data_IF_852971552653
#
_entry.id   IF_852971552653
#
_cell.length_a   1.000
_cell.length_b   1.000
_cell.length_c   1.000
_cell.angle_alpha   90.00
_cell.angle_beta   90.00
_cell.angle_gamma   90.00
#
_symmetry.space_group_name_H-M   'P 1'
#
loop_
_entity.id
_entity.type
_entity.pdbx_description
1 polymer ?
#
# COMPACT_ATOMS: atom_id res chain seq x y z
N UNK A 1 -9.54 7.43 -13.13
CA UNK A 1 -10.61 7.71 -12.36
C UNK A 1 -9.68 7.06 -10.90
N UNK A 2 -9.42 8.93 -10.11
CA UNK A 2 -8.87 8.57 -8.41
C UNK A 2 -10.12 7.75 -8.03
N UNK A 3 -9.36 6.88 -6.90
CA UNK A 3 -10.39 5.97 -6.28
C UNK A 3 -10.78 6.68 -5.18
N UNK A 4 -12.06 7.12 -4.46
CA UNK A 4 -12.59 8.23 -3.74
C UNK A 4 -12.72 7.02 -2.55
N UNK A 5 -11.82 7.42 -1.60
CA UNK A 5 -11.35 6.95 0.22
C UNK A 5 -12.89 6.20 0.54
N UNK A 6 -12.93 4.94 0.95
CA UNK A 6 -14.35 5.10 1.21
C UNK A 6 -14.63 5.07 3.07
N UNK A 7 -13.97 5.45 3.27
CA UNK A 7 -13.41 6.16 4.87
C UNK A 7 -13.97 7.49 5.19
N UNK A 8 -13.34 8.36 4.28
CA UNK A 8 -13.63 9.73 4.77
C UNK A 8 -14.47 10.72 3.01
N UNK A 9 -14.36 9.89 2.14
CA UNK A 9 -14.87 10.42 0.70
C UNK A 9 -13.31 11.26 0.18
N UNK A 10 -12.47 11.12 1.08
CA UNK A 10 -11.30 12.09 0.02
C UNK A 10 -10.55 11.03 -0.76
N UNK A 11 -9.43 11.71 -1.65
CA UNK A 11 -8.72 11.34 -3.15
C UNK A 11 -7.93 10.31 -2.32
N UNK A 12 -7.48 9.41 -3.28
CA UNK A 12 -7.01 8.26 -2.57
C UNK A 12 -5.75 8.27 -3.78
N UNK A 13 -4.32 8.52 -3.95
CA UNK A 13 -2.99 8.76 -4.58
C UNK A 13 -2.10 8.04 -4.38
N UNK A 14 -1.36 7.27 -5.21
CA UNK A 14 -0.42 7.05 -5.23
C UNK A 14 0.83 7.25 -4.01
N UNK A 15 1.24 6.73 -3.56
CA UNK A 15 2.42 6.34 -2.36
C UNK A 15 3.12 5.56 -2.21
N UNK A 16 3.19 5.98 -0.71
CA UNK A 16 4.31 4.82 0.25
C UNK A 16 3.86 4.64 1.68
N UNK A 17 3.59 3.29 2.12
CA UNK A 17 2.92 2.91 3.29
C UNK A 17 4.58 2.08 4.06
N UNK A 18 4.09 1.84 5.99
CA UNK A 18 4.70 0.66 6.15
C UNK A 18 3.75 -0.50 6.70
N UNK A 19 4.32 -1.59 5.88
CA UNK A 19 3.09 -2.80 6.50
C UNK A 19 4.17 -3.14 7.80
N UNK A 20 3.13 -3.54 8.69
CA UNK A 20 3.43 -4.41 9.94
C UNK A 20 2.39 -5.77 10.04
N UNK A 21 3.45 -6.98 10.42
CA UNK A 21 2.75 -8.07 10.82
C UNK A 21 3.47 -8.46 11.95
N UNK A 22 2.51 -8.68 12.68
CA UNK A 22 2.50 -9.82 14.04
C UNK A 22 2.32 -10.86 13.76
N UNK A 23 3.56 -11.81 13.73
CA UNK A 23 3.49 -13.27 13.07
C UNK A 23 3.57 -14.25 14.60
N UNK A 24 3.17 -14.26 15.49
CA UNK A 24 3.47 -14.09 16.87
C UNK A 24 4.43 -14.66 17.47
N UNK A 25 5.66 -15.49 16.53
CA UNK A 25 7.15 -15.60 16.91
C UNK A 25 8.16 -14.36 16.92
N UNK A 26 7.65 -13.07 16.13
CA UNK A 26 8.30 -11.94 15.74
C UNK A 26 6.96 -11.50 15.01
N UNK A 27 7.94 -9.54 14.56
CA UNK A 27 7.26 -8.72 14.13
C UNK A 27 8.13 -8.41 12.96
N UNK A 28 7.63 -8.60 11.66
CA UNK A 28 8.04 -8.24 10.78
C UNK A 28 7.42 -6.67 10.22
N UNK A 29 8.08 -5.74 10.14
CA UNK A 29 8.17 -4.33 9.58
C UNK A 29 8.35 -4.21 8.24
N UNK A 30 7.82 -4.07 7.07
CA UNK A 30 7.99 -3.37 5.73
C UNK A 30 8.34 -2.34 5.25
N UNK A 31 9.22 -1.32 5.11
CA UNK A 31 8.96 -0.22 4.64
C UNK A 31 9.01 0.12 2.94
N UNK A 32 9.03 1.35 2.97
CA UNK A 32 8.43 2.28 1.73
C UNK A 32 7.75 0.75 1.18
N UNK A 33 6.43 0.44 0.90
CA UNK A 33 5.41 -0.67 0.49
C UNK A 33 4.72 0.34 -0.56
N UNK A 34 5.02 0.74 -1.67
CA UNK A 34 3.82 1.40 -2.48
C UNK A 34 2.40 0.91 -1.99
N UNK A 35 1.53 1.87 -2.17
CA UNK A 35 0.10 1.88 -2.21
C UNK A 35 -0.89 3.11 -2.35
N UNK A 36 -2.01 2.75 -2.15
CA UNK A 36 -2.92 3.97 -2.69
C UNK A 36 -3.09 4.79 -1.21
N UNK A 37 -2.75 5.76 -1.06
CA UNK A 37 -3.32 6.58 0.55
C UNK A 37 -3.92 7.85 0.53
N UNK A 38 -4.99 7.64 0.90
CA UNK A 38 -5.84 9.26 0.90
C UNK A 38 -4.73 10.30 1.43
N UNK A 39 -4.90 11.50 1.01
CA UNK A 39 -4.21 12.23 1.23
C UNK A 39 -4.82 13.43 2.50
N UNK A 40 -6.02 12.69 2.90
CA UNK A 40 -6.76 13.77 3.99
C UNK A 40 -6.78 12.89 5.25
N UNK A 41 -7.30 11.77 5.46
CA UNK A 41 -7.30 10.45 6.94
C UNK A 41 -5.72 10.11 6.54
N UNK A 42 -4.80 9.60 5.62
CA UNK A 42 -3.84 8.97 5.87
C UNK A 42 -3.71 7.25 5.77
N UNK A 43 -5.44 6.54 5.51
CA UNK A 43 -5.48 5.64 5.35
C UNK A 43 -4.49 5.67 3.91
N UNK A 44 -4.52 3.41 3.92
CA UNK A 44 -3.23 3.29 2.92
C UNK A 44 -4.55 1.61 2.26
N UNK A 45 -4.16 1.63 0.56
CA UNK A 45 -4.76 0.57 0.57
C UNK A 45 -3.30 -0.31 -0.47
N UNK A 46 -2.69 -1.75 0.37
CA UNK A 46 -2.07 -2.63 -0.20
C UNK A 46 -2.80 -3.30 -1.49
N UNK A 47 -2.22 -4.18 -2.35
CA UNK A 47 -3.41 -4.69 -3.19
C UNK A 47 -2.70 -5.15 -5.17
N UNK A 48 -3.17 -5.98 -5.43
CA UNK A 48 -2.67 -6.39 -6.22
C UNK A 48 -2.51 -5.36 -7.63
N UNK A 49 -3.06 -4.55 -7.62
CA UNK A 49 -2.74 -2.96 -8.58
C UNK A 49 -1.03 -3.30 -8.73
N UNK A 50 -0.55 -2.99 -7.07
CA UNK A 50 0.97 -3.08 -7.42
C UNK A 50 1.93 -3.98 -8.13
N UNK A 51 1.48 -5.16 -8.33
CA UNK A 51 2.14 -5.97 -9.08
C UNK A 51 2.02 -6.04 -10.58
N UNK A 52 1.29 -5.13 -11.16
CA UNK A 52 1.48 -4.08 -12.50
C UNK A 52 2.90 -3.15 -12.62
N UNK A 53 3.56 -2.80 -11.54
CA UNK A 53 4.62 -2.32 -11.21
C UNK A 53 5.54 -2.52 -10.35
N UNK A 54 5.98 -3.43 -10.07
CA UNK A 54 6.44 -4.43 -9.01
C UNK A 54 7.87 -4.57 -10.18
N UNK A 55 8.87 -4.15 -10.41
CA UNK A 55 10.14 -4.56 -11.24
C UNK A 55 10.54 -5.98 -10.37
N UNK A 56 9.71 -6.85 -10.28
CA UNK A 56 9.65 -8.73 -9.71
C UNK A 56 10.74 -8.67 -11.07
N UNK A 57 12.45 -8.54 -10.67
CA UNK A 57 13.35 -9.16 -11.40
C UNK A 57 12.56 -10.52 -12.14
N UNK A 58 12.16 -11.33 -13.43
CA UNK A 58 12.49 -12.53 -13.89
C UNK A 58 13.69 -12.99 -13.85
N UNK A 59 13.53 -13.99 -12.76
CA UNK A 59 14.89 -14.93 -12.36
C UNK A 59 14.73 -15.67 -13.64
N UNK A 60 15.24 -16.07 -14.70
CA UNK A 60 15.57 -17.07 -15.61
C UNK A 60 15.84 -17.99 -15.18
#
# INVERSE_FOLDING_TARGET
MNPVCPLCGGTRTQGLTTFTADLGFGVVVVRHVPALVCNQCGEDWIGDWQLANASVPRER
#
